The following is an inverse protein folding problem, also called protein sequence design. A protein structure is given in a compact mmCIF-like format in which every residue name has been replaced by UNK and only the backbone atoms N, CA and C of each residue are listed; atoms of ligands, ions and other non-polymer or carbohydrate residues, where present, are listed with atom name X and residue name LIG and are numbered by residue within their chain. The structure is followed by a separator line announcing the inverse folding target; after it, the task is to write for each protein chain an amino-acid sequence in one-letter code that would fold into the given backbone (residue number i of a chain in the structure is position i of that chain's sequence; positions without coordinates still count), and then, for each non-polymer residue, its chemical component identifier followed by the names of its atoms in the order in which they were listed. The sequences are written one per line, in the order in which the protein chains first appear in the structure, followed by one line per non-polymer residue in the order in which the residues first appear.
data_IF_743262209869
#
_entry.id   IF_743262209869
#
_cell.length_a   1.000
_cell.length_b   1.000
_cell.length_c   1.000
_cell.angle_alpha   90.00
_cell.angle_beta   90.00
_cell.angle_gamma   90.00
#
_symmetry.space_group_name_H-M   'P 1'
#
loop_
_entity.id
_entity.type
_entity.pdbx_description
1 polymer ?
#
# COMPACT_ATOMS: atom_id res chain seq x y z
N UNK A 1 -16.14 -1.30 4.40
CA UNK A 1 -15.11 -0.05 3.84
C UNK A 1 -13.73 -0.11 4.09
N UNK A 2 -13.10 0.18 3.28
CA UNK A 2 -11.77 0.26 3.07
C UNK A 2 -10.68 1.65 3.84
N UNK A 3 -9.92 1.34 4.78
CA UNK A 3 -9.37 2.12 5.45
C UNK A 3 -7.61 1.71 5.40
N UNK A 4 -7.08 3.20 5.05
CA UNK A 4 -5.64 2.75 5.32
C UNK A 4 -5.17 2.62 6.55
N UNK A 5 -3.94 1.81 7.32
CA UNK A 5 -3.98 2.22 8.23
C UNK A 5 -2.28 2.98 8.39
N UNK A 6 -1.86 3.36 7.14
CA UNK A 6 -1.47 4.31 7.22
C UNK A 6 -1.64 5.68 7.20
N UNK A 7 -2.84 6.25 6.30
CA UNK A 7 -3.54 6.76 6.48
C UNK A 7 -4.17 7.24 8.05
N UNK A 8 -5.19 6.39 8.65
CA UNK A 8 -5.30 6.39 9.83
C UNK A 8 -4.10 6.72 11.18
N UNK A 9 -3.10 6.10 11.13
CA UNK A 9 -1.54 6.74 12.31
C UNK A 9 -2.02 8.29 11.68
N UNK A 10 -2.37 9.40 10.63
CA UNK A 10 -2.03 10.47 11.10
C UNK A 10 -2.92 11.10 12.06
N UNK A 11 -4.44 10.51 11.86
CA UNK A 11 -5.30 11.26 13.18
C UNK A 11 -4.75 10.75 14.83
N UNK A 12 -4.48 9.12 14.76
CA UNK A 12 -4.61 8.59 16.12
C UNK A 12 -3.34 8.10 16.36
N UNK A 13 -2.61 7.77 17.66
CA UNK A 13 -1.19 7.10 17.77
C UNK A 13 -1.75 5.70 18.07
N UNK A 14 -1.00 4.55 17.26
CA UNK A 14 -1.29 3.24 16.92
C UNK A 14 -0.29 2.34 17.14
N UNK A 15 0.10 2.09 18.50
CA UNK A 15 1.23 1.45 19.05
C UNK A 15 1.45 -0.19 19.09
N UNK A 16 0.98 -0.66 17.96
CA UNK A 16 0.44 -2.33 17.90
C UNK A 16 0.14 -2.59 16.57
N UNK A 17 0.59 -3.75 16.33
CA UNK A 17 0.21 -4.65 14.79
C UNK A 17 -0.97 -3.96 14.16
N UNK A 18 -1.37 -4.31 13.05
CA UNK A 18 -2.55 -4.24 12.26
C UNK A 18 -3.81 -5.43 12.45
N UNK A 19 -3.18 -6.28 12.91
CA UNK A 19 -3.79 -7.73 13.11
C UNK A 19 -4.59 -7.36 14.31
N UNK A 20 -3.82 -6.94 15.41
CA UNK A 20 -4.11 -6.39 16.73
C UNK A 20 -4.79 -5.39 16.56
N UNK A 21 -4.65 -4.55 16.01
CA UNK A 21 -5.55 -3.57 15.88
C UNK A 21 -6.93 -3.76 15.01
N UNK A 22 -6.85 -4.44 14.05
CA UNK A 22 -7.96 -5.11 13.31
C UNK A 22 -8.86 -5.94 14.80
N UNK A 23 -8.31 -6.64 15.37
CA UNK A 23 -8.97 -7.18 16.29
C UNK A 23 -9.53 -6.90 17.01
N UNK A 24 -8.93 -5.49 18.00
CA UNK A 24 -10.05 -4.37 18.78
C UNK A 24 -11.18 -3.80 18.48
N UNK A 25 -10.64 -3.34 16.82
CA UNK A 25 -11.77 -3.04 15.94
C UNK A 25 -13.07 -3.57 16.40
N UNK A 26 -12.63 -4.65 15.81
CA UNK A 26 -13.88 -5.98 15.85
C UNK A 26 -14.37 -6.25 16.86
N UNK A 27 -13.77 -6.35 18.19
CA UNK A 27 -14.10 -6.61 19.64
C UNK A 27 -14.95 -5.22 19.99
N UNK A 28 -14.63 -4.32 19.16
CA UNK A 28 -15.65 -3.01 20.16
C UNK A 28 -16.93 -2.60 18.75
N UNK A 29 -17.36 -3.28 18.03
CA UNK A 29 -18.74 -3.53 16.92
C UNK A 29 -18.45 -3.17 15.68
N UNK A 30 -16.94 -2.90 15.51
CA UNK A 30 -17.03 -2.77 13.65
C UNK A 30 -16.23 -3.71 13.40
N UNK A 31 -17.24 -4.38 12.10
CA UNK A 31 -16.01 -5.98 11.84
C UNK A 31 -15.30 -5.20 10.39
N UNK A 32 -14.33 -6.58 10.99
CA UNK A 32 -12.89 -5.83 9.75
C UNK A 32 -13.17 -7.46 8.85
N UNK A 33 -13.41 -7.23 8.05
CA UNK A 33 -13.46 -8.17 6.92
C UNK A 33 -12.41 -9.01 6.33
N UNK A 34 -11.11 -8.25 5.99
CA UNK A 34 -10.02 -8.81 5.76
C UNK A 34 -9.16 -7.62 5.91
N UNK A 35 -7.46 -7.50 5.97
CA UNK A 35 -6.72 -7.02 5.71
C UNK A 35 -5.49 -7.38 4.51
N UNK A 36 -5.58 -6.37 3.95
CA UNK A 36 -4.82 -6.10 2.38
C UNK A 36 -3.20 -5.62 2.50
N UNK A 37 -2.79 -6.40 2.29
CA UNK A 37 -0.84 -6.33 1.98
C UNK A 37 -0.85 -5.51 0.62
N UNK A 38 -0.51 -4.20 0.46
CA UNK A 38 0.04 -3.52 -1.02
C UNK A 38 1.60 -4.18 -0.93
N UNK A 39 2.22 -4.23 0.19
CA UNK A 39 4.16 -4.94 -0.12
C UNK A 39 3.73 -6.18 -0.46
N UNK A 40 3.08 -7.01 -0.27
CA UNK A 40 3.04 -8.48 -0.63
C UNK A 40 3.64 -8.76 -1.94
N UNK A 41 4.76 -9.69 -1.84
CA UNK A 41 5.39 -10.21 -3.19
C UNK A 41 5.81 -9.41 -3.63
N UNK A 42 6.11 -7.88 -3.31
CA UNK A 42 6.48 -6.98 -4.33
C UNK A 42 8.68 -6.96 -3.49
N UNK A 43 9.38 -6.85 -4.54
CA UNK A 43 11.20 -7.33 -4.26
C UNK A 43 11.41 -6.25 -5.42
N UNK A 44 12.68 -5.85 -4.39
CA UNK A 44 13.50 -5.08 -5.09
C UNK A 44 12.77 -3.31 -5.95
N UNK A 45 11.34 -2.98 -5.20
CA UNK A 45 11.22 -1.99 -6.16
C UNK A 45 11.94 -0.53 -5.60
N UNK A 46 12.64 0.66 -6.35
CA UNK A 46 13.09 1.62 -5.87
C UNK A 46 12.00 2.70 -7.17
N UNK A 47 12.17 4.25 -6.47
CA UNK A 47 11.95 4.91 -7.49
C UNK A 47 13.71 5.52 -8.44
N UNK A 48 12.63 5.51 -9.80
CA UNK A 48 13.74 5.98 -10.43
C UNK A 48 13.44 6.92 -11.61
N UNK A 49 14.35 8.07 -11.92
CA UNK A 49 14.43 9.16 -12.70
C UNK A 49 14.48 8.82 -14.41
N UNK A 50 14.07 8.76 -15.20
CA UNK A 50 13.95 8.76 -16.43
C UNK A 50 14.45 9.86 -17.52
N UNK A 51 15.93 9.67 -17.62
CA UNK A 51 16.86 10.66 -18.20
C UNK A 51 16.12 11.19 -19.66
N UNK A 52 16.74 9.69 -20.57
CA UNK A 52 16.25 10.14 -22.08
C UNK A 52 15.06 8.79 -22.18
N UNK A 53 14.55 9.43 -23.49
CA UNK A 53 13.83 8.04 -24.59
C UNK A 53 14.29 8.32 -25.80
N UNK A 54 14.89 7.34 -26.24
CA UNK A 54 14.68 7.19 -27.93
C UNK A 54 14.08 6.58 -28.99
N UNK A 55 13.14 7.06 -29.83
CA UNK A 55 12.21 6.71 -30.46
C UNK A 55 12.84 5.88 -31.71
N UNK A 56 12.43 4.88 -31.94
CA UNK A 56 13.40 3.71 -33.30
C UNK A 56 11.50 3.82 -34.07
N UNK A 57 12.05 4.42 -35.18
CA UNK A 57 10.58 4.20 -36.38
C UNK A 57 11.50 3.67 -37.13
N UNK A 58 11.41 2.58 -37.77
CA UNK A 58 12.31 2.10 -39.21
C UNK A 58 11.88 3.10 -40.08
N UNK A 59 13.00 3.69 -40.57
CA UNK A 59 12.94 4.02 -42.13
C UNK A 59 12.91 2.81 -43.52
N UNK A 60 11.29 2.38 -42.98
CA UNK A 60 11.34 1.64 -44.73
C UNK A 60 11.65 2.69 -45.92
N UNK A 61 12.64 2.40 -46.09
CA UNK A 61 12.88 3.13 -47.71
C UNK A 61 12.77 1.74 -48.39
#
# INVERSE_FOLDING_TARGET
MLISNEWLKEYVTIDDSVSNLAERITRTGIEVDDLIDYTKDIKNLVVGFVKSKRNILMLIN
#
